data_IF_835903603636
#
_entry.id   IF_835903603636
#
_cell.length_a   1.000
_cell.length_b   1.000
_cell.length_c   1.000
_cell.angle_alpha   90.00
_cell.angle_beta   90.00
_cell.angle_gamma   90.00
#
_symmetry.space_group_name_H-M   'P 1'
#
loop_
_entity.id
_entity.type
_entity.pdbx_description
1 polymer ?
#
# COMPACT_ATOMS: atom_id res chain seq x y z
N UNK A 1 -24.95 -24.58 9.87
CA UNK A 1 -25.17 -25.92 9.16
C UNK A 1 -25.37 -27.08 10.14
N UNK A 2 -26.16 -26.85 11.42
CA UNK A 2 -26.39 -27.68 12.45
C UNK A 2 -28.13 -28.29 12.18
N UNK A 3 -28.89 -28.24 11.26
CA UNK A 3 -29.91 -28.16 11.16
C UNK A 3 -30.16 -28.82 9.99
N UNK A 4 -28.99 -30.18 9.41
CA UNK A 4 -29.21 -30.72 8.47
C UNK A 4 -28.05 -31.70 8.50
N UNK A 5 -28.59 -32.93 9.00
CA UNK A 5 -27.76 -34.63 8.85
C UNK A 5 -26.30 -34.77 8.05
N UNK A 6 -25.96 -33.79 7.63
CA UNK A 6 -24.41 -33.81 7.05
C UNK A 6 -23.04 -33.49 8.01
N UNK A 7 -22.59 -34.57 8.80
CA UNK A 7 -21.20 -33.71 9.23
C UNK A 7 -20.17 -33.44 8.75
N UNK A 8 -20.02 -31.93 9.41
CA UNK A 8 -18.59 -31.16 8.61
C UNK A 8 -17.52 -32.32 8.32
N UNK A 9 -16.97 -32.31 7.29
CA UNK A 9 -15.29 -32.66 7.06
C UNK A 9 -14.31 -31.59 6.26
N UNK A 10 -13.01 -32.03 6.59
CA UNK A 10 -12.14 -31.13 6.12
C UNK A 10 -11.98 -30.15 5.82
N UNK A 11 -12.83 -30.29 4.44
CA UNK A 11 -13.13 -29.60 3.07
C UNK A 11 -13.83 -28.48 3.98
N UNK A 12 -14.90 -28.61 4.76
CA UNK A 12 -15.72 -27.50 5.35
C UNK A 12 -15.06 -26.87 6.84
N UNK A 13 -14.51 -27.36 6.95
CA UNK A 13 -13.46 -26.67 7.66
C UNK A 13 -12.23 -25.76 7.70
N UNK A 14 -11.77 -26.30 6.14
CA UNK A 14 -10.83 -25.41 5.52
C UNK A 14 -11.80 -24.02 4.94
N UNK A 15 -12.72 -24.50 4.63
CA UNK A 15 -13.58 -23.04 3.85
C UNK A 15 -13.65 -22.31 5.02
N UNK A 16 -14.47 -22.56 6.56
CA UNK A 16 -14.71 -22.06 7.90
C UNK A 16 -13.29 -21.33 8.33
N UNK A 17 -12.15 -22.31 8.18
CA UNK A 17 -11.32 -21.41 8.75
C UNK A 17 -10.39 -20.08 7.63
N UNK A 18 -10.78 -20.49 6.27
CA UNK A 18 -10.40 -19.62 5.46
C UNK A 18 -11.37 -18.22 5.34
N UNK A 19 -12.53 -18.38 5.74
CA UNK A 19 -13.40 -17.34 6.01
C UNK A 19 -12.83 -16.41 7.15
N UNK A 20 -12.42 -16.77 8.32
CA UNK A 20 -12.49 -16.43 9.74
C UNK A 20 -10.89 -15.81 9.33
N UNK A 21 -10.11 -16.29 8.59
CA UNK A 21 -8.86 -15.96 8.49
C UNK A 21 -9.04 -14.61 7.37
N UNK A 22 -9.64 -14.57 6.63
CA UNK A 22 -10.24 -13.27 5.68
C UNK A 22 -10.87 -11.99 6.42
N UNK A 23 -11.21 -12.24 7.54
CA UNK A 23 -12.37 -11.60 8.57
C UNK A 23 -11.56 -11.42 9.88
N UNK A 24 -9.98 -11.12 9.89
CA UNK A 24 -9.08 -11.14 10.75
C UNK A 24 -9.48 -11.85 12.48
N UNK A 25 -10.32 -12.94 12.06
CA UNK A 25 -10.55 -13.46 13.33
C UNK A 25 -10.11 -14.60 14.17
N UNK A 26 -8.34 -14.57 14.25
CA UNK A 26 -7.26 -15.44 14.21
C UNK A 26 -8.00 -16.63 15.39
N UNK A 27 -8.50 -16.12 16.70
CA UNK A 27 -8.52 -16.60 17.71
C UNK A 27 -9.45 -17.77 17.21
N UNK A 28 -10.61 -17.32 16.65
CA UNK A 28 -11.76 -18.08 16.04
C UNK A 28 -11.07 -19.12 14.90
N UNK A 29 -10.26 -19.18 14.06
CA UNK A 29 -9.87 -19.48 13.12
C UNK A 29 -9.38 -20.78 14.04
N UNK A 30 -8.33 -20.39 14.95
CA UNK A 30 -7.59 -21.91 16.09
C UNK A 30 -8.50 -22.55 16.67
N UNK A 31 -9.77 -21.78 17.10
CA UNK A 31 -10.67 -22.90 17.84
C UNK A 31 -11.36 -23.60 16.78
N UNK A 32 -11.46 -23.46 15.50
CA UNK A 32 -12.09 -24.43 14.86
C UNK A 32 -10.55 -25.58 14.42
N UNK A 33 -9.79 -25.32 14.55
CA UNK A 33 -8.56 -26.07 14.51
C UNK A 33 -8.13 -27.24 15.65
N UNK A 34 -8.84 -26.72 16.93
CA UNK A 34 -8.86 -27.71 18.07
C UNK A 34 -10.21 -28.56 17.86
N UNK A 35 -11.49 -28.04 17.85
CA UNK A 35 -12.39 -28.41 17.48
C UNK A 35 -12.38 -29.77 16.29
N UNK A 36 -11.47 -29.61 15.36
CA UNK A 36 -11.59 -30.40 14.39
C UNK A 36 -10.73 -32.07 14.77
N UNK A 37 -9.63 -31.36 15.71
CA UNK A 37 -8.81 -32.54 16.37
C UNK A 37 -9.35 -33.11 17.92
N UNK A 38 -10.69 -32.39 18.26
CA UNK A 38 -11.35 -32.57 19.11
C UNK A 38 -12.94 -33.87 18.07
N UNK A 39 -13.12 -33.84 17.35
CA UNK A 39 -14.63 -34.46 16.08
C UNK A 39 -13.45 -35.23 15.42
N UNK A 40 -12.13 -35.51 15.81
CA UNK A 40 -11.39 -36.84 15.04
C UNK A 40 -11.45 -36.41 13.80
N UNK A 41 -11.23 -34.78 13.22
CA UNK A 41 -11.20 -34.63 11.73
C UNK A 41 -9.74 -34.13 11.75
N UNK A 42 -8.42 -35.14 10.94
CA UNK A 42 -7.43 -34.98 11.06
C UNK A 42 -7.14 -33.48 10.23
N UNK A 43 -6.58 -32.35 10.47
CA UNK A 43 -6.08 -31.48 9.81
C UNK A 43 -5.30 -31.60 8.83
N UNK A 44 -5.00 -31.09 7.64
CA UNK A 44 -4.41 -31.53 6.45
C UNK A 44 -3.30 -30.69 6.21
N UNK A 45 -2.56 -30.59 5.47
CA UNK A 45 -1.22 -29.57 4.77
C UNK A 45 -2.25 -28.70 4.58
N UNK A 46 -3.29 -28.49 3.81
CA UNK A 46 -3.79 -27.29 3.33
C UNK A 46 -4.82 -26.25 4.46
N UNK A 47 -4.96 -26.89 4.99
CA UNK A 47 -5.63 -26.27 6.72
C UNK A 47 -4.33 -25.78 7.17
N UNK A 48 -3.30 -26.17 7.57
CA UNK A 48 -2.11 -25.06 8.27
C UNK A 48 -1.59 -24.27 7.02
N UNK A 49 -1.73 -24.50 5.58
CA UNK A 49 -1.17 -23.65 5.37
C UNK A 49 -1.93 -22.07 4.95
N UNK A 50 -3.71 -22.19 4.79
CA UNK A 50 -4.19 -21.19 5.53
C UNK A 50 -3.53 -20.15 6.23
N UNK A 51 -3.70 -20.81 7.55
CA UNK A 51 -3.31 -20.17 8.99
C UNK A 51 -2.05 -19.75 8.77
N UNK A 52 -0.89 -20.12 8.34
CA UNK A 52 0.27 -19.83 8.37
C UNK A 52 0.51 -18.44 7.07
N UNK A 53 -0.40 -18.78 6.34
CA UNK A 53 -0.78 -17.45 5.55
C UNK A 53 -1.58 -16.43 6.09
N UNK A 54 -2.64 -16.42 6.33
CA UNK A 54 -3.24 -15.65 7.03
C UNK A 54 -2.23 -14.91 8.07
N UNK A 55 -1.71 -15.58 9.43
CA UNK A 55 -0.64 -14.94 10.46
C UNK A 55 0.39 -14.39 9.95
N UNK A 56 0.93 -14.59 8.78
CA UNK A 56 1.86 -13.76 7.76
C UNK A 56 1.56 -12.10 7.58
N UNK A 57 0.57 -12.86 7.11
CA UNK A 57 -0.23 -11.46 5.82
C UNK A 57 -0.54 -10.43 7.47
N UNK A 58 -1.46 -10.97 7.94
CA UNK A 58 -1.41 -9.79 9.68
C UNK A 58 -0.32 -9.75 10.24
N UNK A 59 0.73 -10.56 10.15
CA UNK A 59 1.39 -9.66 10.71
C UNK A 59 2.85 -10.43 11.95
N UNK A 60 2.10 -11.37 11.81
CA UNK A 60 2.23 -12.24 12.86
C UNK A 60 3.20 -13.74 12.61
N UNK A 61 4.14 -13.48 11.99
CA UNK A 61 5.34 -14.75 11.39
C UNK A 61 5.04 -15.69 12.23
N UNK A 62 5.93 -14.95 13.76
CA UNK A 62 6.51 -16.00 14.93
C UNK A 62 5.09 -17.11 15.25
N UNK A 63 3.73 -16.54 15.21
CA UNK A 63 2.72 -17.34 15.46
C UNK A 63 2.39 -18.25 13.99
N UNK A 64 2.84 -17.84 13.07
CA UNK A 64 3.07 -18.78 11.67
C UNK A 64 3.72 -19.81 11.64
N UNK A 65 4.95 -19.40 12.57
CA UNK A 65 6.17 -20.31 12.76
C UNK A 65 5.51 -21.32 13.93
N UNK A 66 4.65 -20.82 14.74
CA UNK A 66 4.52 -22.07 15.68
C UNK A 66 3.56 -23.50 15.37
N UNK A 67 2.75 -22.56 14.61
CA UNK A 67 1.97 -23.70 13.69
C UNK A 67 2.69 -23.89 12.53
N UNK A 68 3.46 -24.00 12.20
CA UNK A 68 4.38 -24.73 11.37
C UNK A 68 5.35 -26.37 12.34
N UNK A 69 5.46 -25.21 13.02
CA UNK A 69 5.90 -26.71 14.02
C UNK A 69 4.86 -27.38 14.78
N UNK A 70 3.22 -27.13 14.59
CA UNK A 70 2.71 -28.06 15.34
C UNK A 70 1.97 -28.76 14.20
N UNK A 71 2.24 -28.64 13.00
CA UNK A 71 1.95 -29.08 11.85
C UNK A 71 3.45 -30.42 11.64
N UNK A 72 4.47 -29.84 11.63
CA UNK A 72 5.62 -31.06 11.85
C UNK A 72 5.66 -32.18 12.97
N UNK A 73 5.18 -31.25 14.08
CA UNK A 73 4.58 -32.25 15.42
C UNK A 73 3.95 -33.29 15.15
N UNK A 74 2.68 -33.24 13.92
CA UNK A 74 1.87 -34.41 13.51
C UNK A 74 2.45 -34.94 12.62
N UNK A 75 3.37 -35.00 12.38
CA UNK A 75 3.79 -35.90 10.89
C UNK A 75 3.42 -35.37 9.81
N UNK A 76 3.13 -34.51 9.40
CA UNK A 76 2.91 -33.61 8.20
C UNK A 76 3.93 -33.31 7.66
N UNK A 77 4.19 -33.22 6.44
CA UNK A 77 5.47 -32.76 5.38
C UNK A 77 5.26 -31.56 5.12
N UNK A 78 5.74 -29.59 5.50
CA UNK A 78 4.96 -28.66 4.61
C UNK A 78 5.75 -28.72 3.65
N UNK A 79 4.88 -28.02 2.38
CA UNK A 79 5.23 -27.43 1.05
C UNK A 79 5.53 -26.34 0.91
N UNK A 80 6.07 -26.15 -0.47
CA UNK A 80 6.91 -24.78 -0.62
C UNK A 80 5.87 -23.83 -0.26
N UNK A 81 4.40 -23.86 -0.75
CA UNK A 81 3.56 -22.86 -0.05
C UNK A 81 3.68 -22.31 1.13
N UNK A 82 4.03 -23.23 1.80
CA UNK A 82 4.14 -22.28 3.56
C UNK A 82 5.53 -21.90 3.88
N UNK A 83 6.26 -22.12 3.36
CA UNK A 83 7.62 -21.64 2.79
C UNK A 83 7.17 -20.01 2.75
N UNK A 84 6.62 -20.29 1.41
CA UNK A 84 6.51 -18.87 0.65
C UNK A 84 5.83 -18.20 1.59
N UNK A 85 4.66 -18.55 2.62
CA UNK A 85 3.96 -17.59 2.96
C UNK A 85 4.89 -17.15 4.03
N UNK A 86 5.35 -17.83 4.78
CA UNK A 86 6.77 -17.33 5.85
C UNK A 86 7.78 -16.16 5.17
N UNK A 87 8.05 -16.52 4.21
CA UNK A 87 8.71 -15.80 3.38
C UNK A 87 8.28 -14.07 2.52
N UNK A 88 7.12 -14.84 2.76
CA UNK A 88 6.50 -13.08 2.41
C UNK A 88 5.99 -11.99 3.38
N UNK A 89 5.61 -12.99 4.49
CA UNK A 89 5.68 -12.34 5.82
C UNK A 89 6.97 -11.82 6.63
N UNK A 90 7.78 -12.14 6.05
CA UNK A 90 9.14 -11.90 6.13
C UNK A 90 9.65 -10.70 5.49
N UNK A 91 9.00 -10.26 3.94
CA UNK A 91 9.36 -9.45 3.38
C UNK A 91 8.77 -8.57 3.59
N UNK A 92 7.17 -8.40 3.91
CA UNK A 92 6.12 -7.53 3.95
C UNK A 92 6.98 -6.80 5.72
N UNK A 93 7.58 -6.88 6.12
CA UNK A 93 7.92 -6.05 7.28
C UNK A 93 9.38 -5.91 7.27
N UNK A 94 10.38 -6.01 5.56
CA UNK A 94 11.70 -5.75 5.63
C UNK A 94 12.78 -6.03 6.08
N UNK A 95 12.31 -7.75 6.82
CA UNK A 95 13.38 -8.81 7.92
C UNK A 95 13.68 -9.36 6.27
N UNK A 96 14.58 -9.08 5.04
CA UNK A 96 14.84 -9.79 4.05
C UNK A 96 16.02 -10.69 4.39
N UNK A 97 16.24 -10.10 5.37
CA UNK A 97 17.82 -11.24 5.42
C UNK A 97 17.25 -12.67 6.41
N UNK A 98 15.78 -12.74 6.71
CA UNK A 98 15.15 -13.51 7.53
C UNK A 98 14.24 -14.16 6.67
N UNK A 99 14.24 -13.47 5.60
CA UNK A 99 13.39 -14.49 4.34
C UNK A 99 14.38 -14.60 4.02
N UNK A 100 15.46 -14.67 3.45
CA UNK A 100 16.74 -14.98 2.60
C UNK A 100 17.31 -16.66 3.29
N UNK A 101 17.77 -16.20 4.94
CA UNK A 101 17.94 -17.32 5.68
C UNK A 101 16.80 -18.50 5.71
N UNK A 102 15.82 -18.17 5.33
CA UNK A 102 14.69 -19.11 5.01
C UNK A 102 14.34 -19.83 3.67
N UNK A 103 14.73 -18.86 2.90
CA UNK A 103 14.99 -19.45 1.20
C UNK A 103 16.33 -20.35 0.97
N UNK A 104 17.05 -19.90 1.66
CA UNK A 104 18.58 -20.93 1.28
C UNK A 104 18.25 -22.51 2.62
N UNK A 105 17.40 -22.38 3.33
CA UNK A 105 17.20 -23.31 4.20
C UNK A 105 16.44 -24.31 3.55
N UNK A 106 15.29 -23.70 2.71
CA UNK A 106 14.36 -24.62 2.01
C UNK A 106 15.45 -26.24 0.92
N UNK A 107 15.93 -25.72 0.37
CA UNK A 107 17.13 -26.62 -0.21
C UNK A 107 17.48 -27.85 0.94
N UNK A 108 17.89 -27.95 2.26
CA UNK A 108 18.76 -28.56 3.19
C UNK A 108 17.51 -29.36 3.92
N UNK A 109 15.96 -29.23 3.44
CA UNK A 109 15.00 -29.86 3.81
C UNK A 109 14.63 -30.61 2.79
N UNK A 110 15.38 -30.56 1.45
CA UNK A 110 14.59 -30.92 0.23
C UNK A 110 13.20 -30.78 -0.12
N UNK A 111 12.49 -29.25 0.03
CA UNK A 111 12.01 -28.11 -0.63
C UNK A 111 12.54 -27.15 -1.66
N UNK A 112 12.13 -27.84 -3.17
CA UNK A 112 12.72 -26.79 -4.11
C UNK A 112 12.27 -25.77 -4.09
N UNK A 113 12.64 -24.51 -4.86
CA UNK A 113 12.22 -23.39 -4.90
C UNK A 113 11.11 -23.23 -6.55
N UNK A 114 10.35 -22.67 -6.38
CA UNK A 114 9.68 -22.22 -7.22
C UNK A 114 9.26 -20.57 -7.82
N UNK A 115 8.89 -20.57 -9.19
CA UNK A 115 8.81 -19.30 -9.68
C UNK A 115 8.66 -18.20 -8.72
N UNK A 116 7.52 -18.43 -7.81
CA UNK A 116 6.85 -17.99 -6.48
C UNK A 116 7.80 -17.22 -5.45
N UNK A 117 8.61 -18.56 -5.15
CA UNK A 117 9.71 -18.47 -4.00
C UNK A 117 10.62 -17.05 -4.41
N UNK A 118 11.25 -17.40 -5.83
CA UNK A 118 12.27 -16.44 -6.08
C UNK A 118 11.24 -14.48 -6.88
N UNK A 119 10.28 -14.84 -6.99
CA UNK A 119 9.17 -13.32 -6.98
C UNK A 119 9.27 -12.76 -5.44
N UNK A 120 9.06 -13.57 -4.91
CA UNK A 120 8.75 -13.22 -3.21
C UNK A 120 10.15 -12.40 -2.46
N UNK A 121 11.20 -12.94 -2.85
CA UNK A 121 12.81 -12.73 -2.82
C UNK A 121 13.04 -11.55 -3.56
N UNK A 122 12.75 -11.14 -4.91
CA UNK A 122 13.08 -10.21 -5.75
C UNK A 122 12.59 -9.15 -5.07
N UNK A 123 11.37 -9.29 -5.16
CA UNK A 123 10.61 -8.46 -4.68
C UNK A 123 10.75 -7.34 -3.01
N UNK A 124 10.85 -8.40 -2.17
CA UNK A 124 11.72 -7.77 -0.92
C UNK A 124 13.31 -7.36 -0.95
N UNK A 125 13.99 -7.73 -1.97
CA UNK A 125 15.21 -7.19 -2.51
C UNK A 125 14.83 -5.87 -2.92
N UNK A 126 14.49 -5.82 -3.98
CA UNK A 126 13.59 -4.45 -4.19
C UNK A 126 13.28 -3.21 -3.55
N UNK A 127 12.22 -3.69 -2.66
CA UNK A 127 11.43 -2.55 -1.72
C UNK A 127 12.73 -1.98 -0.82
N UNK A 128 14.13 -3.16 -0.43
CA UNK A 128 14.91 -3.31 0.54
C UNK A 128 16.15 -2.15 -0.32
N UNK A 129 15.74 -1.69 -1.71
CA UNK A 129 16.71 -1.24 -2.61
C UNK A 129 18.20 -1.86 -2.81
N UNK A 130 18.47 -3.36 -2.87
CA UNK A 130 19.00 -3.96 -2.76
C UNK A 130 19.27 -4.93 -4.23
N UNK A 131 19.38 -3.73 -5.32
CA UNK A 131 18.85 -4.54 -6.48
C UNK A 131 20.15 -5.26 -6.93
N UNK A 132 21.28 -5.44 -6.58
CA UNK A 132 22.42 -6.48 -7.25
C UNK A 132 21.72 -7.54 -6.99
N UNK A 133 21.44 -7.63 -5.29
CA UNK A 133 20.96 -8.81 -5.29
C UNK A 133 20.29 -9.50 -5.71
N UNK A 134 18.89 -8.98 -6.00
CA UNK A 134 17.74 -8.89 -6.70
C UNK A 134 18.11 -9.32 -8.45
N UNK A 135 18.77 -8.49 -9.14
CA UNK A 135 19.82 -9.17 -10.01
C UNK A 135 20.65 -10.51 -10.05
N UNK A 136 20.86 -10.53 -9.23
CA UNK A 136 21.28 -11.84 -8.93
C UNK A 136 20.99 -13.34 -8.94
N UNK A 137 19.43 -13.00 -8.33
CA UNK A 137 18.45 -14.33 -8.01
C UNK A 137 17.74 -14.44 -9.53
N UNK A 138 17.84 -13.00 -10.49
CA UNK A 138 16.93 -13.33 -11.78
C UNK A 138 17.81 -14.10 -12.58
N UNK A 139 19.27 -14.01 -12.33
CA UNK A 139 20.08 -14.42 -13.27
C UNK A 139 20.28 -16.17 -12.74
N UNK A 140 20.25 -16.36 -11.71
CA UNK A 140 20.32 -17.74 -10.24
C UNK A 140 18.88 -18.39 -10.81
N UNK A 141 17.70 -17.48 -11.29
CA UNK A 141 16.52 -18.26 -11.89
C UNK A 141 16.44 -19.14 -12.74
N UNK A 142 17.26 -17.82 -14.08
CA UNK A 142 17.35 -18.33 -15.49
C UNK A 142 18.58 -19.49 -15.71
N UNK A 143 19.28 -19.50 -14.49
CA UNK A 143 20.89 -20.83 -14.65
C UNK A 143 19.87 -22.12 -14.48
N UNK A 144 18.74 -21.72 -13.34
CA UNK A 144 17.99 -23.23 -13.00
C UNK A 144 16.65 -23.57 -13.91
N UNK A 145 16.95 -22.80 -14.86
CA UNK A 145 15.50 -22.79 -16.19
C UNK A 145 14.16 -22.49 -15.54
N UNK A 146 14.42 -21.74 -14.42
CA UNK A 146 12.93 -21.40 -14.19
C UNK A 146 12.74 -20.35 -14.70
N UNK A 147 11.71 -20.10 -15.99
CA UNK A 147 11.31 -18.70 -16.78
C UNK A 147 10.81 -17.89 -15.66
N UNK A 148 11.43 -16.66 -16.13
CA UNK A 148 10.86 -15.74 -15.28
C UNK A 148 9.65 -14.85 -16.04
N UNK A 149 8.62 -14.55 -14.97
CA UNK A 149 7.63 -14.45 -15.51
C UNK A 149 7.16 -12.56 -16.01
N UNK A 150 5.95 -11.96 -15.99
CA UNK A 150 5.70 -10.79 -16.23
C UNK A 150 5.66 -10.01 -14.96
N UNK A 151 5.43 -10.47 -13.91
CA UNK A 151 5.64 -9.83 -12.26
C UNK A 151 7.03 -10.09 -12.18
N UNK A 152 8.20 -11.23 -12.32
CA UNK A 152 9.30 -10.76 -12.48
C UNK A 152 9.93 -9.83 -12.86
N UNK A 153 9.64 -9.73 -13.90
CA UNK A 153 10.66 -8.83 -14.76
C UNK A 153 10.22 -6.98 -14.64
N UNK A 154 8.48 -7.01 -14.30
CA UNK A 154 8.05 -5.78 -14.34
C UNK A 154 8.71 -5.45 -12.68
N UNK A 155 8.40 -6.31 -11.42
CA UNK A 155 9.32 -6.05 -10.20
C UNK A 155 10.55 -5.38 -10.21
N UNK A 156 11.08 -6.18 -11.18
CA UNK A 156 12.71 -5.75 -11.48
C UNK A 156 12.67 -4.07 -12.16
N UNK A 157 11.58 -3.83 -13.07
CA UNK A 157 11.85 -2.82 -13.70
C UNK A 157 11.58 -1.66 -12.61
N UNK A 158 10.51 -1.77 -12.09
CA UNK A 158 10.07 -0.79 -11.02
C UNK A 158 11.21 -0.82 -9.98
N UNK A 159 12.02 -1.68 -9.42
CA UNK A 159 12.85 -2.01 -8.59
C UNK A 159 13.98 -0.71 -9.04
N UNK A 160 14.31 -1.16 -9.94
CA UNK A 160 15.68 -0.30 -10.75
C UNK A 160 14.99 1.35 -11.32
N UNK A 161 14.21 1.23 -11.42
CA UNK A 161 13.65 2.98 -11.67
C UNK A 161 13.61 3.48 -10.04
N UNK A 162 12.75 3.11 -8.85
CA UNK A 162 13.02 3.72 -7.23
C UNK A 162 14.84 3.77 -7.10
N UNK A 163 15.59 3.04 -7.87
CA UNK A 163 16.64 3.02 -7.44
C UNK A 163 17.23 4.34 -8.09
N UNK A 164 16.73 4.91 -8.32
CA UNK A 164 17.23 6.09 -9.81
C UNK A 164 18.41 5.45 -11.16
N UNK A 165 18.43 3.82 -11.17
CA UNK A 165 18.90 3.32 -12.50
C UNK A 165 18.42 3.02 -13.42
N UNK A 166 18.04 4.08 -14.25
CA UNK A 166 17.24 3.96 -15.45
C UNK A 166 17.65 2.98 -16.57
N UNK A 167 18.79 3.17 -16.53
CA UNK A 167 19.97 2.29 -17.40
C UNK A 167 19.61 0.85 -17.74
N UNK A 168 19.59 0.30 -16.68
CA UNK A 168 19.17 -1.07 -16.05
C UNK A 168 17.77 -1.26 -15.77
N UNK A 169 17.26 -0.55 -15.63
CA UNK A 169 15.45 -0.60 -15.98
C UNK A 169 15.65 -0.92 -17.24
N UNK A 170 15.70 0.03 -18.19
CA UNK A 170 15.88 -0.26 -19.94
C UNK A 170 16.44 -1.83 -20.24
N UNK A 171 17.35 -2.51 -19.41
CA UNK A 171 18.13 -3.51 -20.28
C UNK A 171 17.14 -4.49 -19.90
N UNK A 172 16.76 -4.61 -18.45
CA UNK A 172 15.68 -5.37 -17.80
C UNK A 172 14.19 -5.38 -18.65
N UNK A 173 14.04 -4.18 -19.24
CA UNK A 173 12.65 -4.17 -20.40
C UNK A 173 13.34 -4.99 -21.63
N UNK A 174 14.52 -4.79 -21.85
CA UNK A 174 14.81 -5.62 -23.16
C UNK A 174 14.73 -6.93 -22.70
N UNK A 175 15.36 -7.10 -22.03
CA UNK A 175 15.38 -8.27 -21.87
C UNK A 175 14.43 -9.34 -21.58
N UNK A 176 12.97 -8.59 -20.78
CA UNK A 176 11.59 -8.99 -20.85
C UNK A 176 10.87 -9.44 -22.03
N UNK A 177 11.43 -8.57 -23.14
CA UNK A 177 10.89 -8.76 -24.64
C UNK A 177 11.35 -9.72 -25.31
N UNK A 178 13.19 -9.70 -25.51
CA UNK A 178 13.36 -10.67 -26.07
C UNK A 178 13.73 -12.26 -25.48
N UNK A 179 13.03 -12.56 -24.16
CA UNK A 179 12.85 -13.84 -22.97
C UNK A 179 10.88 -13.87 -23.79
N UNK A 180 10.64 -13.36 -24.65
CA UNK A 180 9.12 -13.09 -24.99
C UNK A 180 8.08 -12.78 -23.96
N UNK A 181 8.58 -12.33 -23.13
CA UNK A 181 7.66 -11.51 -21.72
C UNK A 181 7.11 -10.15 -22.54
N UNK A 182 5.88 -10.08 -22.28
CA UNK A 182 5.42 -8.49 -23.07
C UNK A 182 5.43 -7.47 -22.10
N UNK A 183 5.89 -6.45 -21.87
CA UNK A 183 5.94 -5.24 -21.03
C UNK A 183 4.19 -5.30 -20.66
N UNK A 184 3.94 -4.75 -19.91
CA UNK A 184 2.01 -5.03 -19.25
C UNK A 184 2.24 -3.39 -18.62
N UNK A 185 0.91 -2.84 -19.24
CA UNK A 185 0.90 -1.29 -18.05
C UNK A 185 1.71 -1.02 -17.28
N UNK A 186 1.90 -2.01 -16.24
CA UNK A 186 2.59 -1.62 -14.40
C UNK A 186 3.85 -1.18 -14.73
N UNK A 187 4.46 -2.17 -16.15
CA UNK A 187 5.91 -2.15 -16.34
C UNK A 187 6.30 -0.91 -17.06
N UNK A 188 5.23 -0.08 -17.17
CA UNK A 188 5.23 1.14 -18.30
C UNK A 188 4.66 2.33 -17.17
N UNK A 189 3.56 2.23 -16.20
CA UNK A 189 3.25 2.89 -15.43
C UNK A 189 4.82 3.19 -14.53
N UNK A 190 5.38 2.36 -14.34
CA UNK A 190 7.03 2.78 -13.38
C UNK A 190 7.72 2.80 -14.08
N UNK A 191 7.80 3.11 -15.21
CA UNK A 191 8.57 4.18 -16.21
C UNK A 191 8.42 5.41 -15.87
N UNK A 192 7.34 5.73 -16.50
CA UNK A 192 6.36 6.90 -16.22
C UNK A 192 6.68 7.77 -15.07
N UNK A 193 6.61 6.97 -13.91
CA UNK A 193 6.50 7.65 -12.31
C UNK A 193 8.18 7.61 -12.62
N UNK A 194 8.92 7.53 -12.66
CA UNK A 194 10.68 7.27 -12.99
C UNK A 194 10.62 9.06 -13.35
N UNK A 195 10.11 9.12 -14.87
CA UNK A 195 10.21 9.90 -15.41
C UNK A 195 9.78 11.39 -14.89
N UNK A 196 8.86 11.17 -14.61
CA UNK A 196 8.06 12.15 -13.62
C UNK A 196 8.61 13.02 -12.54
N UNK A 197 9.21 11.76 -11.40
CA UNK A 197 9.57 11.90 -10.38
C UNK A 197 11.11 12.43 -10.62
N UNK A 198 11.60 12.62 -12.17
CA UNK A 198 12.89 13.28 -12.52
C UNK A 198 12.62 14.03 -13.11
N UNK A 199 11.61 14.91 -13.31
CA UNK A 199 10.95 16.15 -13.96
C UNK A 199 11.58 16.37 -15.43
N UNK A 200 11.76 14.64 -15.90
CA UNK A 200 12.33 14.17 -17.48
C UNK A 200 10.44 14.41 -17.93
N UNK A 201 9.43 15.44 -17.85
CA UNK A 201 8.29 15.63 -18.34
C UNK A 201 8.07 15.16 -19.62
N UNK A 202 9.10 15.71 -20.51
CA UNK A 202 8.72 15.99 -22.36
C UNK A 202 9.19 14.04 -22.48
N UNK A 203 10.38 13.55 -21.84
CA UNK A 203 10.11 11.83 -22.18
C UNK A 203 8.74 10.88 -21.54
N UNK A 204 8.74 11.59 -20.56
CA UNK A 204 7.08 11.10 -20.01
C UNK A 204 5.99 10.99 -21.21
N UNK A 205 5.58 12.79 -21.60
CA UNK A 205 4.60 12.70 -22.56
C UNK A 205 4.83 12.04 -23.81
N UNK A 206 6.22 11.74 -24.25
CA UNK A 206 6.56 11.23 -25.35
C UNK A 206 6.26 9.32 -24.80
N UNK A 207 6.48 8.79 -23.85
CA UNK A 207 6.12 7.45 -23.19
C UNK A 207 5.16 7.43 -23.13
N UNK A 208 4.04 8.52 -22.75
CA UNK A 208 2.50 7.87 -22.51
C UNK A 208 1.67 7.65 -24.12
N UNK A 209 2.39 8.74 -25.03
CA UNK A 209 1.44 8.86 -26.22
C UNK A 209 2.00 7.03 -26.92
N UNK A 210 3.27 6.72 -26.16
CA UNK A 210 3.37 5.28 -26.85
C UNK A 210 2.55 4.08 -26.18
N UNK A 211 2.27 4.57 -24.89
CA UNK A 211 1.54 3.70 -24.07
C UNK A 211 -0.07 3.52 -24.59
N UNK A 212 -0.64 4.65 -25.47
CA UNK A 212 -1.83 5.19 -25.42
C UNK A 212 -2.09 4.71 -27.11
N UNK A 213 -0.62 4.04 -27.55
CA UNK A 213 -1.41 3.68 -28.96
C UNK A 213 -0.60 2.07 -29.44
N UNK A 214 -0.33 1.81 -28.27
CA UNK A 214 -0.03 0.49 -28.38
C UNK A 214 -0.90 -0.46 -27.47
N UNK A 215 -0.70 -0.08 -26.09
CA UNK A 215 -1.76 -0.48 -24.86
C UNK A 215 -3.15 0.30 -24.46
N UNK A 216 -4.46 -0.39 -23.95
CA UNK A 216 -5.20 0.64 -23.16
C UNK A 216 -4.75 1.07 -22.04
N UNK A 217 -4.31 2.52 -21.90
CA UNK A 217 -4.77 2.99 -20.50
C UNK A 217 -5.17 3.02 -19.58
N UNK A 218 -4.61 3.17 -18.15
CA UNK A 218 -5.22 3.13 -17.24
C UNK A 218 -5.26 4.33 -16.47
N UNK A 219 -6.30 4.35 -15.75
CA UNK A 219 -6.84 6.14 -14.53
C UNK A 219 -5.05 6.26 -13.69
N UNK A 220 -4.40 4.88 -13.61
CA UNK A 220 -3.02 5.14 -12.69
C UNK A 220 -1.90 5.74 -13.85
N UNK A 221 -2.19 5.66 -14.51
CA UNK A 221 -0.76 6.01 -16.22
C UNK A 221 -1.42 7.48 -15.97
N UNK A 222 -2.62 8.10 -16.37
CA UNK A 222 -3.08 9.44 -16.22
C UNK A 222 -2.54 10.23 -15.42
N UNK A 223 -2.92 9.08 -13.82
CA UNK A 223 -2.24 10.11 -12.31
C UNK A 223 -1.31 10.33 -12.10
N UNK A 224 -0.15 9.86 -12.24
CA UNK A 224 1.67 9.60 -12.71
C UNK A 224 1.43 10.90 -13.24
N UNK A 225 1.00 10.86 -14.76
CA UNK A 225 1.30 11.62 -15.56
C UNK A 225 1.24 13.19 -14.87
N UNK A 226 -0.49 13.33 -14.55
CA UNK A 226 -1.15 14.35 -13.82
C UNK A 226 -0.40 15.27 -12.92
N UNK A 227 0.14 14.48 -11.85
CA UNK A 227 0.87 14.91 -10.68
C UNK A 227 2.62 15.27 -11.22
N UNK A 228 3.20 14.44 -11.87
CA UNK A 228 4.35 15.18 -12.01
C UNK A 228 4.30 16.49 -13.38
N UNK A 229 3.29 16.51 -13.50
CA UNK A 229 3.06 18.09 -14.45
C UNK A 229 2.55 18.75 -13.78
N UNK A 230 1.65 18.91 -12.28
CA UNK A 230 1.41 19.93 -11.60
C UNK A 230 2.44 20.64 -10.75
N UNK A 231 3.40 19.13 -10.80
CA UNK A 231 4.00 19.40 -9.92
C UNK A 231 5.80 20.26 -10.34
N UNK A 232 5.47 20.49 -11.69
CA UNK A 232 6.73 21.03 -12.35
C UNK A 232 5.68 22.30 -13.35
N UNK A 233 4.72 22.56 -12.31
CA UNK A 233 3.84 23.69 -13.43
C UNK A 233 3.72 23.45 -14.68
N UNK A 234 3.60 22.71 -15.20
CA UNK A 234 2.75 22.45 -16.64
C UNK A 234 1.29 22.39 -16.34
N UNK A 235 0.81 23.28 -15.78
CA UNK A 235 -0.94 23.94 -15.83
C UNK A 235 -1.53 23.22 -17.00
N UNK A 236 -1.12 23.56 -17.96
CA UNK A 236 -2.06 23.69 -19.35
C UNK A 236 -2.19 21.87 -19.95
N UNK A 237 -0.99 21.80 -20.11
CA UNK A 237 -0.72 19.86 -20.27
C UNK A 237 -1.56 19.24 -19.28
N UNK A 238 -1.36 19.40 -18.13
CA UNK A 238 -1.82 18.65 -16.68
C UNK A 238 -3.65 18.71 -16.73
N UNK A 239 -4.25 20.12 -16.68
CA UNK A 239 -5.44 20.30 -17.06
C UNK A 239 -6.06 19.76 -18.60
N UNK A 240 -4.94 19.23 -19.60
CA UNK A 240 -5.32 18.59 -20.70
C UNK A 240 -5.34 17.19 -20.52
N UNK A 241 -4.74 16.56 -20.12
CA UNK A 241 -4.74 15.47 -19.28
C UNK A 241 -6.24 14.71 -18.21
N UNK A 242 -6.43 16.11 -17.35
CA UNK A 242 -7.41 15.72 -16.89
C UNK A 242 -8.84 15.44 -17.58
N UNK A 243 -9.02 16.49 -18.89
CA UNK A 243 -10.22 16.77 -19.90
C UNK A 243 -10.35 15.32 -20.44
N UNK A 244 -8.49 14.89 -20.89
CA UNK A 244 -8.84 13.58 -21.87
C UNK A 244 -9.51 12.49 -21.05
N UNK A 245 -9.01 12.52 -19.38
CA UNK A 245 -9.51 11.23 -19.14
C UNK A 245 -11.23 11.52 -18.97
N UNK A 246 -11.64 12.87 -18.42
CA UNK A 246 -13.00 12.63 -18.75
C UNK A 246 -13.85 12.70 -19.20
N UNK A 247 -13.30 12.67 -20.88
CA UNK A 247 -13.94 12.77 -22.09
C UNK A 247 -14.31 11.02 -22.45
N UNK A 248 -13.53 10.69 -22.50
CA UNK A 248 -12.74 9.04 -22.77
C UNK A 248 -13.54 7.56 -21.65
N UNK A 249 -15.16 7.74 -22.70
CA UNK A 249 -16.04 6.90 -22.02
C UNK A 249 -15.72 5.91 -21.72
N UNK A 250 -14.73 5.24 -21.73
CA UNK A 250 -14.13 3.87 -20.86
C UNK A 250 -13.88 3.89 -19.61
N UNK A 251 -12.93 5.35 -19.41
CA UNK A 251 -12.53 6.02 -18.23
C UNK A 251 -12.92 6.44 -17.40
N UNK A 252 -13.00 6.74 -15.73
CA UNK A 252 -13.74 7.49 -15.34
C UNK A 252 -12.39 8.39 -14.51
N UNK A 253 -12.32 9.63 -13.89
CA UNK A 253 -11.65 10.18 -13.02
C UNK A 253 -11.85 9.26 -11.75
N UNK A 254 -10.84 8.66 -11.08
CA UNK A 254 -11.01 8.47 -9.34
C UNK A 254 -11.18 9.26 -8.02
N UNK A 255 -11.19 8.88 -7.36
CA UNK A 255 -10.73 9.80 -6.35
C UNK A 255 -9.67 10.27 -5.91
N UNK A 256 -8.56 9.52 -6.27
CA UNK A 256 -6.99 9.94 -6.51
C UNK A 256 -7.09 10.67 -7.61
N UNK A 257 -7.72 11.00 -8.65
CA UNK A 257 -7.34 11.61 -9.73
C UNK A 257 -7.88 13.07 -9.61
N UNK A 258 -9.03 13.34 -8.20
CA UNK A 258 -8.91 14.49 -8.13
C UNK A 258 -8.48 15.08 -6.68
N UNK A 259 -7.76 14.24 -6.16
CA UNK A 259 -6.64 14.70 -4.90
C UNK A 259 -6.02 15.15 -6.07
N UNK A 260 -5.12 14.56 -6.35
CA UNK A 260 -3.69 15.15 -7.48
C UNK A 260 -4.18 16.19 -8.23
N UNK A 261 -5.61 16.55 -8.60
CA UNK A 261 -5.79 17.94 -9.85
C UNK A 261 -5.88 18.42 -8.64
N UNK A 262 -6.87 18.99 -7.57
CA UNK A 262 -6.80 19.84 -6.33
C UNK A 262 -5.51 20.25 -6.07
N UNK A 263 -4.89 19.46 -5.40
CA UNK A 263 -3.49 19.05 -5.01
C UNK A 263 -2.86 20.31 -5.94
N UNK A 264 -2.71 19.74 -7.33
CA UNK A 264 -1.70 20.46 -7.85
C UNK A 264 -2.67 22.30 -8.35
N UNK A 265 -3.40 22.69 -8.59
CA UNK A 265 -4.34 23.78 -8.56
C UNK A 265 -3.89 24.90 -7.17
N UNK A 266 -4.44 24.06 -6.03
CA UNK A 266 -3.98 24.49 -4.99
C UNK A 266 -2.42 25.05 -4.59
N UNK A 267 -1.57 24.22 -5.19
CA UNK A 267 -0.03 24.59 -5.18
C UNK A 267 -0.11 26.08 -6.26
N UNK A 268 -0.89 25.66 -7.23
CA UNK A 268 -0.18 26.99 -8.10
C UNK A 268 -1.54 28.48 -7.85
N UNK A 269 -1.81 28.16 -6.49
CA UNK A 269 -2.87 29.54 -5.69
C UNK A 269 -4.36 29.37 -6.63
N UNK A 270 -4.99 28.71 -7.18
CA UNK A 270 -5.97 28.34 -8.10
C UNK A 270 -7.20 28.07 -6.97
N UNK A 271 -7.13 28.30 -5.96
CA UNK A 271 -8.34 27.54 -4.52
C UNK A 271 -9.07 27.71 -4.64
N UNK A 272 -10.06 28.65 -5.52
CA UNK A 272 -11.42 28.57 -5.63
C UNK A 272 -11.66 27.56 -6.94
N UNK A 273 -10.79 27.24 -7.71
CA UNK A 273 -11.23 26.41 -8.99
C UNK A 273 -11.01 24.90 -8.37
N UNK A 274 -10.31 24.37 -7.28
CA UNK A 274 -9.65 23.72 -6.05
C UNK A 274 -10.67 23.11 -6.00
N UNK A 275 -11.55 23.87 -5.14
CA UNK A 275 -12.43 23.79 -4.55
C UNK A 275 -14.39 23.68 -5.04
N UNK A 276 -14.33 24.33 -6.07
CA UNK A 276 -15.39 23.89 -7.51
C UNK A 276 -14.97 22.33 -7.59
N UNK A 277 -13.73 22.11 -8.21
CA UNK A 277 -13.20 20.59 -8.27
C UNK A 277 -13.74 19.45 -7.40
N UNK A 278 -13.36 20.19 -5.55
CA UNK A 278 -13.75 19.30 -4.68
C UNK A 278 -15.55 18.74 -4.80
N UNK A 279 -15.93 20.12 -5.21
CA UNK A 279 -17.61 19.91 -4.52
C UNK A 279 -18.25 18.91 -6.27
N UNK A 280 -17.89 19.67 -7.12
CA UNK A 280 -18.31 18.80 -8.21
C UNK A 280 -17.88 17.13 -8.43
N UNK A 281 -16.89 17.10 -7.59
CA UNK A 281 -16.36 15.62 -7.34
C UNK A 281 -17.68 14.72 -6.31
N UNK A 282 -18.30 15.46 -5.18
CA UNK A 282 -19.03 15.10 -4.55
C UNK A 282 -20.75 15.05 -5.34
N UNK A 283 -20.62 16.05 -6.11
CA UNK A 283 -22.17 16.32 -6.52
C UNK A 283 -22.60 15.37 -7.89
N UNK A 284 -21.68 15.71 -8.31
CA UNK A 284 -21.83 15.27 -10.46
C UNK A 284 -20.92 13.35 -10.31
N UNK A 285 -19.98 13.85 -10.53
CA UNK A 285 -19.14 12.53 -10.54
C UNK A 285 -19.12 11.34 -9.78
N UNK A 286 -20.41 10.89 -8.78
CA UNK A 286 -20.59 10.14 -8.27
C UNK A 286 -18.95 9.12 -6.73
N UNK A 287 -18.17 10.61 -6.93
CA UNK A 287 -16.99 10.14 -6.30
C UNK A 287 -17.12 10.82 -4.81
N UNK A 288 -16.52 9.80 -3.86
CA UNK A 288 -16.61 10.22 -2.44
C UNK A 288 -15.39 10.78 -2.21
N UNK A 289 -15.11 12.20 -1.34
CA UNK A 289 -13.82 11.90 -1.16
C UNK A 289 -13.90 11.65 0.52
N UNK A 290 -12.38 11.16 0.44
CA UNK A 290 -11.65 10.39 1.05
C UNK A 290 -11.37 11.52 2.33
N UNK A 291 -10.43 10.85 3.16
CA UNK A 291 -9.14 11.88 4.19
C UNK A 291 -8.65 12.09 3.20
N UNK A 292 -8.29 11.99 2.21
CA UNK A 292 -6.79 12.84 1.54
C UNK A 292 -7.48 13.76 1.19
N UNK A 293 -8.85 13.38 0.51
CA UNK A 293 -9.70 14.73 0.08
C UNK A 293 -9.78 15.72 0.65
N UNK A 294 -9.98 15.92 1.64
CA UNK A 294 -10.37 16.89 2.34
C UNK A 294 -9.12 17.89 2.99
N UNK A 295 -8.13 16.58 3.27
CA UNK A 295 -6.92 17.48 3.78
C UNK A 295 -6.30 17.94 2.36
N UNK A 296 -6.14 17.56 1.81
CA UNK A 296 -5.78 18.30 0.24
C UNK A 296 -6.17 19.81 0.34
N UNK A 297 -7.49 19.91 0.02
CA UNK A 297 -8.28 20.99 -0.17
C UNK A 297 -8.21 21.94 1.32
N UNK A 298 -8.02 21.67 2.46
CA UNK A 298 -7.69 22.28 3.75
C UNK A 298 -6.54 22.66 3.71
N UNK A 299 -5.07 22.12 3.42
CA UNK A 299 -3.94 22.11 2.79
C UNK A 299 -3.86 23.84 2.07
N UNK A 300 -4.96 23.55 1.09
CA UNK A 300 -4.81 25.17 -0.15
C UNK A 300 -5.59 26.11 0.33
N UNK A 301 -6.92 25.93 1.45
CA UNK A 301 -7.19 27.40 2.19
C UNK A 301 -6.60 27.73 3.20
N UNK A 302 -5.92 26.93 3.83
CA UNK A 302 -4.36 27.45 5.01
C UNK A 302 -3.29 27.55 4.45
N UNK A 303 -2.69 27.63 3.19
CA UNK A 303 -1.66 27.97 2.76
C UNK A 303 -2.02 29.61 2.06
N UNK A 304 -2.77 29.58 1.66
CA UNK A 304 -3.89 30.69 0.62
C UNK A 304 -4.27 31.83 1.33
N UNK A 305 -4.59 31.86 2.65
CA UNK A 305 -5.23 32.85 3.45
C UNK A 305 -6.60 33.07 3.37
N UNK A 306 -7.29 31.57 3.68
CA UNK A 306 -9.15 32.04 3.91
C UNK A 306 -9.08 30.74 4.70
N UNK A 307 -9.14 31.50 6.43
CA UNK A 307 -9.08 30.40 7.42
C UNK A 307 -10.67 30.13 7.75
N UNK A 308 -11.20 30.85 7.26
CA UNK A 308 -12.80 30.46 7.51
C UNK A 308 -12.95 29.40 6.85
N UNK A 309 -13.05 29.51 5.51
CA UNK A 309 -13.81 27.97 4.54
C UNK A 309 -12.82 27.27 5.08
N UNK A 310 -11.59 27.01 4.89
CA UNK A 310 -10.69 26.02 5.73
C UNK A 310 -11.19 25.27 7.39
N UNK A 311 -11.63 26.34 8.14
CA UNK A 311 -12.29 26.02 9.56
C UNK A 311 -13.81 24.95 9.04
N UNK A 312 -14.70 25.72 7.66
CA UNK A 312 -15.73 24.96 7.77
C UNK A 312 -15.38 23.57 6.88
N UNK A 313 -14.73 23.13 6.08
CA UNK A 313 -14.27 22.24 5.76
C UNK A 313 -13.69 20.99 6.86
N UNK A 314 -13.17 21.60 8.06
CA UNK A 314 -12.40 21.11 8.91
C UNK A 314 -13.83 20.59 9.83
N UNK A 315 -14.53 21.59 9.69
CA UNK A 315 -16.20 20.85 10.75
C UNK A 315 -16.32 20.01 9.93
N UNK A 316 -16.84 20.03 8.61
CA UNK A 316 -17.46 18.70 7.85
C UNK A 316 -16.74 17.72 7.96
N UNK A 317 -15.47 17.69 7.51
CA UNK A 317 -14.45 16.20 7.53
C UNK A 317 -14.48 15.50 9.42
N UNK A 318 -14.64 16.27 10.21
CA UNK A 318 -14.98 15.49 11.30
C UNK A 318 -16.29 14.81 11.43
N UNK A 319 -17.48 16.11 10.89
CA UNK A 319 -18.75 15.44 10.81
C UNK A 319 -18.55 13.99 10.14
N UNK A 320 -18.09 14.08 9.04
CA UNK A 320 -18.23 12.71 8.22
C UNK A 320 -17.25 11.51 8.80
N UNK A 321 -16.60 11.65 9.70
CA UNK A 321 -15.60 10.86 10.62
C UNK A 321 -14.39 10.49 9.93
N UNK A 322 -13.48 11.71 9.38
CA UNK A 322 -12.68 11.77 9.06
C UNK A 322 -11.66 12.45 9.80
N UNK A 323 -9.91 12.60 9.50
CA UNK A 323 -9.60 12.99 10.75
C UNK A 323 -8.22 13.87 10.29
N UNK A 324 -8.20 15.07 10.63
CA UNK A 324 -6.78 16.31 10.40
C UNK A 324 -5.35 15.60 10.11
N UNK A 325 -4.68 15.60 9.46
CA UNK A 325 -3.46 14.79 9.19
C UNK A 325 -2.58 15.87 10.27
N UNK A 326 -1.16 15.12 10.42
CA UNK A 326 -0.52 15.84 11.49
C UNK A 326 0.04 17.21 10.41
N UNK A 327 0.05 17.73 9.27
CA UNK A 327 0.05 18.45 8.36
C UNK A 327 -1.10 19.79 8.49
N UNK A 328 -2.35 18.94 8.45
CA UNK A 328 -3.37 20.13 8.64
C UNK A 328 -3.42 20.75 10.33
N UNK A 329 -2.84 19.57 11.05
CA UNK A 329 -2.91 19.94 12.55
C UNK A 329 -1.69 21.26 12.74
N UNK A 330 -0.67 20.89 12.37
CA UNK A 330 0.56 21.88 12.20
C UNK A 330 0.19 23.48 11.97
N UNK A 331 -0.51 22.90 10.49
CA UNK A 331 -0.83 24.47 9.85
C UNK A 331 -1.97 25.44 10.72
N UNK A 332 -2.66 24.37 11.00
CA UNK A 332 -3.95 25.39 11.92
C UNK A 332 -3.15 25.75 13.19
N UNK A 333 -2.36 25.60 13.74
CA UNK A 333 -1.73 25.59 14.86
C UNK A 333 -0.67 27.16 14.69
N UNK A 334 0.22 26.59 13.53
CA UNK A 334 0.66 28.19 13.39
C UNK A 334 -0.65 29.21 12.81
N UNK A 335 -1.43 29.10 13.40
CA UNK A 335 -2.62 30.29 12.75
C UNK A 335 -2.84 30.93 14.38
N UNK A 336 -2.68 29.86 15.08
CA UNK A 336 -3.42 30.45 16.61
C UNK A 336 -2.85 31.81 17.04
N UNK A 337 -1.48 31.73 16.97
CA UNK A 337 -0.98 32.90 17.73
C UNK A 337 -1.64 34.40 16.88
N UNK A 338 -2.13 34.29 15.58
CA UNK A 338 -2.38 35.21 14.78
C UNK A 338 -4.07 36.07 14.86
N UNK A 339 -4.42 35.35 16.03
CA UNK A 339 -5.68 35.91 16.89
C UNK A 339 -6.87 35.57 15.98
N UNK A 340 -6.79 34.78 15.09
CA UNK A 340 -8.16 34.70 13.61
C UNK A 340 -8.64 33.05 14.21
N UNK A 341 -8.53 32.72 15.37
CA UNK A 341 -9.77 31.38 15.61
C UNK A 341 -10.00 31.84 16.72
N UNK A 342 -11.62 31.07 16.60
CA UNK A 342 -11.57 31.27 18.35
C UNK A 342 -12.35 30.00 19.06
N UNK A 343 -11.78 29.59 20.61
CA UNK A 343 -11.52 28.59 21.48
C UNK A 343 -12.13 27.40 20.92
N UNK A 344 -13.61 27.43 21.15
CA UNK A 344 -14.63 26.68 21.30
C UNK A 344 -14.74 25.69 20.49
N UNK A 345 -13.91 26.02 18.75
CA UNK A 345 -13.94 25.13 17.59
C UNK A 345 -12.38 24.02 17.56
N UNK A 346 -11.44 24.74 18.26
CA UNK A 346 -10.49 24.00 18.79
C UNK A 346 -10.46 22.91 19.97
N UNK A 347 -12.05 22.93 20.51
CA UNK A 347 -12.10 21.96 21.77
C UNK A 347 -12.62 20.90 21.16
N UNK A 348 -13.79 21.13 19.77
CA UNK A 348 -13.97 20.31 18.99
C UNK A 348 -12.83 19.01 18.44
N UNK A 349 -11.92 20.12 17.84
CA UNK A 349 -10.75 18.52 17.54
C UNK A 349 -9.78 18.11 18.01
N UNK A 350 -9.90 18.75 19.54
CA UNK A 350 -9.18 17.87 20.92
C UNK A 350 -9.94 16.85 21.04
N UNK A 351 -11.13 16.63 21.11
CA UNK A 351 -12.38 15.92 22.06
C UNK A 351 -12.37 14.85 20.96
N UNK A 352 -11.93 14.40 19.33
CA UNK A 352 -11.65 13.67 18.58
C UNK A 352 -10.83 12.45 19.32
N UNK A 353 -11.81 10.92 18.78
CA UNK A 353 -11.33 9.78 19.55
C UNK A 353 -9.33 9.18 19.19
N UNK A 354 -8.95 10.03 18.06
CA UNK A 354 -7.79 9.69 17.75
C UNK A 354 -6.18 10.46 18.34
N UNK A 355 -6.74 11.77 18.92
CA UNK A 355 -5.85 12.48 20.01
C UNK A 355 -5.34 11.96 21.30
N UNK A 356 -6.49 11.12 21.58
CA UNK A 356 -6.17 10.42 23.27
C UNK A 356 -5.53 9.13 23.03
N UNK A 357 -4.89 8.68 21.91
CA UNK A 357 -3.82 7.85 21.73
C UNK A 357 -2.19 7.98 22.20
N UNK A 358 -2.07 9.31 22.10
CA UNK A 358 -0.44 9.75 22.28
C UNK A 358 -0.28 10.22 23.30
N UNK A 359 -1.04 10.99 24.31
CA UNK A 359 -0.42 10.81 26.09
C UNK A 359 -0.58 9.77 26.88
N UNK A 360 0.86 9.09 26.77
CA UNK A 360 1.32 8.51 27.61
C UNK A 360 2.49 9.22 28.53
N UNK A 361 2.66 9.48 29.33
CA UNK A 361 3.79 9.57 30.29
C UNK A 361 3.78 11.17 30.47
N UNK A 362 3.20 11.86 31.18
CA UNK A 362 3.61 12.97 31.90
C UNK A 362 2.99 12.73 33.30
N UNK A 363 2.99 12.07 34.47
CA UNK A 363 2.48 12.17 35.03
C UNK A 363 4.33 11.48 36.48
N UNK A 364 4.49 12.27 36.78
CA UNK A 364 5.72 12.42 37.57
C UNK A 364 6.63 13.65 37.49
N UNK A 365 6.51 14.61 38.50
CA UNK A 365 6.82 15.91 39.11
C UNK A 365 5.85 16.70 40.11
N UNK A 366 5.69 16.32 40.74
CA UNK A 366 5.68 16.65 41.98
C UNK A 366 5.45 16.11 43.67
N UNK A 367 6.93 16.07 44.27
CA UNK A 367 7.23 15.70 45.26
C UNK A 367 8.81 16.61 45.76
N UNK A 368 9.50 17.46 45.94
CA UNK A 368 10.26 18.54 46.73
C UNK A 368 10.54 19.52 46.82
N UNK A 369 9.31 20.31 47.48
CA UNK A 369 8.88 21.52 47.94
C UNK A 369 9.40 21.60 49.61
N UNK A 370 10.29 21.23 50.35
CA UNK A 370 10.76 21.46 51.45
C UNK A 370 12.20 22.06 51.29
N UNK A 371 12.22 23.49 51.87
CA UNK A 371 12.67 23.95 53.08
C UNK A 371 14.23 24.53 52.38
N UNK A 372 14.80 25.64 52.39
CA UNK A 372 16.02 26.19 53.28
C UNK A 372 16.82 27.32 52.30
N UNK A 373 16.19 28.15 52.87
CA UNK A 373 17.31 29.53 53.10
C UNK A 373 18.76 30.19 53.04
N UNK A 374 19.19 31.30 52.54
CA UNK A 374 20.40 31.88 52.24
C UNK A 374 20.63 31.44 50.66
#
# INVERSE_FOLDING_TARGET
>A
MEDRKTQPNVITYNSLIYGLCTSSSRNKAMMLLNEMADRKIMPDTFTYSILVDSFCKEGNVLGAKVILKMMIQRGLIPHVVIYNSLMDGYSLRSQVDKARKLFDSMANWGCKHDVYSYNIMIHAYCNNKRMDEAEQLLNDMLEKDLAPDTVTYTTMVNGFCQAGRLKDAQQILKKMSGEGCSPNIVTYNSLLDYLCGRGQLDDALALFQVIESRLKCDVVGYNILMDGLWKAGREKEAREMFSRLSRENCLQPDTRTYNITINGLCRQRFVDEAYELFRKMEAEDSCVPDNCSYNVIIHGFLHHKDPLEAMDLILEMVSKGFSADATTMSLLLEMLPKNQLDHPILQKLLNSPDTKSHEIGSSDLSTAATQGTC
#
